data_IF_994809997069
#
_entry.id   IF_994809997069
#
_cell.length_a   1.000
_cell.length_b   1.000
_cell.length_c   1.000
_cell.angle_alpha   90.00
_cell.angle_beta   90.00
_cell.angle_gamma   90.00
#
_symmetry.space_group_name_H-M   'P 1'
#
loop_
_entity.id
_entity.type
_entity.pdbx_description
1 polymer ?
#
# COMPACT_ATOMS: atom_id res chain seq x y z
N UNK A 1 19.01 -6.06 -23.38
CA UNK A 1 19.60 -5.38 -22.28
C UNK A 1 20.25 -4.04 -22.91
N UNK A 2 20.20 -2.92 -22.38
CA UNK A 2 20.05 -1.28 -22.45
C UNK A 2 18.02 -1.04 -22.73
N UNK A 3 17.94 -0.36 -22.62
CA UNK A 3 18.09 1.32 -22.37
C UNK A 3 18.37 1.60 -20.79
N UNK A 4 19.37 2.20 -20.95
CA UNK A 4 19.82 2.92 -19.70
C UNK A 4 19.50 4.89 -19.94
N UNK A 5 18.53 5.04 -19.03
CA UNK A 5 17.84 6.40 -18.77
C UNK A 5 19.22 7.34 -18.29
N UNK A 6 19.24 8.38 -19.55
CA UNK A 6 20.83 8.92 -19.28
C UNK A 6 20.04 10.01 -18.58
N UNK A 7 20.67 9.91 -17.29
CA UNK A 7 21.32 10.74 -16.02
C UNK A 7 22.02 11.63 -16.43
N UNK A 8 21.58 12.58 -17.14
CA UNK A 8 22.91 13.75 -17.76
C UNK A 8 24.22 13.77 -17.21
N UNK A 9 25.27 13.84 -18.37
CA UNK A 9 26.31 14.28 -18.52
C UNK A 9 26.48 15.70 -19.44
N UNK A 10 26.74 17.12 -18.44
CA UNK A 10 26.83 18.07 -18.50
C UNK A 10 28.62 18.13 -18.13
N UNK A 11 29.60 18.33 -19.42
CA UNK A 11 30.41 18.83 -19.49
C UNK A 11 30.74 20.88 -19.56
N UNK A 12 31.23 21.59 -18.74
CA UNK A 12 31.12 23.29 -18.56
C UNK A 12 31.90 23.38 -17.07
N UNK A 13 33.10 23.92 -17.36
CA UNK A 13 33.49 25.01 -16.29
C UNK A 13 32.63 26.46 -16.18
N UNK A 14 31.97 26.84 -15.62
CA UNK A 14 31.71 28.24 -14.79
C UNK A 14 31.68 27.99 -13.63
N UNK A 15 32.71 28.94 -12.99
CA UNK A 15 32.51 29.07 -11.41
C UNK A 15 31.43 29.75 -10.83
N UNK A 16 30.13 29.18 -10.22
CA UNK A 16 28.84 29.62 -9.73
C UNK A 16 28.32 28.54 -8.50
N UNK A 17 28.46 29.14 -7.57
CA UNK A 17 27.65 28.63 -6.42
C UNK A 17 26.36 27.88 -6.35
N UNK A 18 26.58 26.77 -6.57
CA UNK A 18 25.10 26.09 -6.72
C UNK A 18 24.89 25.74 -5.89
N UNK A 19 23.44 26.14 -5.05
CA UNK A 19 23.15 25.29 -3.70
C UNK A 19 22.62 24.41 -4.28
N UNK A 20 23.02 22.87 -4.23
CA UNK A 20 22.02 21.91 -4.40
C UNK A 20 21.52 21.71 -3.38
N UNK A 21 20.03 21.37 -4.14
CA UNK A 21 19.42 21.20 -3.26
C UNK A 21 19.03 20.02 -3.46
N UNK A 22 18.81 19.06 -2.92
CA UNK A 22 19.22 17.62 -3.05
C UNK A 22 17.62 17.69 -2.66
N UNK A 23 17.32 17.38 -3.67
CA UNK A 23 15.24 16.72 -4.08
C UNK A 23 15.60 15.13 -4.06
N UNK A 24 15.34 14.75 -2.74
CA UNK A 24 15.55 13.50 -2.30
C UNK A 24 13.67 13.10 -2.70
N UNK A 25 14.09 11.71 -3.92
CA UNK A 25 12.89 10.86 -4.26
C UNK A 25 12.64 10.01 -2.94
N UNK A 26 11.14 11.25 -2.30
CA UNK A 26 10.39 10.57 -1.27
C UNK A 26 9.54 9.05 -1.71
N UNK A 27 9.39 8.19 -1.14
CA UNK A 27 8.54 7.07 -1.68
C UNK A 27 7.25 7.22 -1.63
N UNK A 28 6.82 8.48 -0.32
CA UNK A 28 5.53 9.09 -0.31
C UNK A 28 4.44 9.10 -1.84
N UNK A 29 5.26 10.01 -2.29
CA UNK A 29 4.83 10.46 -3.63
C UNK A 29 4.56 9.55 -4.18
N UNK A 30 4.72 8.06 -4.08
CA UNK A 30 3.81 6.41 -5.07
C UNK A 30 3.05 6.60 -3.95
N UNK A 31 2.48 6.74 -2.76
CA UNK A 31 1.61 6.17 -1.89
C UNK A 31 -0.02 7.21 -2.30
N UNK A 32 0.32 8.20 -1.99
CA UNK A 32 -0.41 9.48 -2.32
C UNK A 32 -1.58 9.11 -3.87
N UNK A 33 -0.15 8.60 -4.68
CA UNK A 33 -0.95 8.82 -6.43
C UNK A 33 -1.52 7.24 -6.17
N UNK A 34 -1.62 6.21 -5.77
CA UNK A 34 -1.84 5.25 -5.40
C UNK A 34 -3.68 5.42 -4.52
N UNK A 35 -3.50 5.86 -3.36
CA UNK A 35 -4.36 6.70 -2.76
C UNK A 35 -5.26 6.77 -3.52
N UNK A 36 -5.67 8.08 -4.12
CA UNK A 36 -6.46 8.68 -5.22
C UNK A 36 -6.96 7.44 -6.08
N UNK A 37 -5.84 6.82 -6.91
CA UNK A 37 -6.15 5.79 -7.78
C UNK A 37 -7.14 4.44 -6.96
N UNK A 38 -7.12 4.43 -6.30
CA UNK A 38 -7.75 3.39 -5.00
C UNK A 38 -9.00 3.79 -5.10
N UNK A 39 -9.31 5.00 -4.38
CA UNK A 39 -10.40 5.85 -3.56
C UNK A 39 -11.01 5.84 -4.87
N UNK A 40 -10.49 6.52 -5.87
CA UNK A 40 -11.36 6.33 -7.84
C UNK A 40 -12.01 5.21 -8.17
N UNK A 41 -11.57 4.03 -7.56
CA UNK A 41 -11.77 2.64 -8.46
C UNK A 41 -13.17 2.16 -7.39
N UNK A 42 -13.01 2.71 -5.96
CA UNK A 42 -14.08 2.05 -5.33
C UNK A 42 -13.56 1.54 -3.92
N UNK A 43 -12.36 1.35 -3.95
CA UNK A 43 -11.69 1.00 -2.68
C UNK A 43 -11.99 2.15 -1.34
N UNK A 44 -11.65 1.68 -0.01
CA UNK A 44 -11.99 2.30 1.18
C UNK A 44 -10.96 2.08 1.73
N UNK A 45 -10.18 2.90 2.47
CA UNK A 45 -9.12 2.93 3.38
C UNK A 45 -9.70 2.54 4.75
N UNK A 46 -9.23 1.46 5.31
CA UNK A 46 -9.03 0.63 6.55
C UNK A 46 -7.65 1.36 7.26
N UNK A 47 -7.74 2.19 8.52
CA UNK A 47 -6.33 2.70 9.34
C UNK A 47 -6.27 1.34 9.85
N UNK A 48 -5.22 1.27 9.69
CA UNK A 48 -4.02 0.07 11.01
C UNK A 48 -3.99 0.75 12.42
N UNK A 49 -4.58 1.54 12.98
CA UNK A 49 -4.83 2.29 14.18
C UNK A 49 -4.81 1.57 15.42
N UNK A 50 -4.64 -0.21 15.08
CA UNK A 50 -4.53 -0.67 16.19
C UNK A 50 -3.36 -2.14 16.15
N UNK A 51 -3.26 -2.41 17.41
CA UNK A 51 -1.60 -3.41 16.96
C UNK A 51 -2.68 -4.32 16.29
N UNK A 52 -3.34 -4.81 16.39
CA UNK A 52 -3.90 -6.35 15.30
C UNK A 52 -4.09 -5.83 14.28
N UNK A 53 -4.87 -4.75 13.53
CA UNK A 53 -4.75 -3.89 12.29
C UNK A 53 -3.31 -4.03 11.65
N UNK A 54 -2.32 -3.07 12.65
CA UNK A 54 -0.98 -3.06 12.24
C UNK A 54 -0.75 -4.20 12.04
N UNK A 55 -0.82 -5.00 12.94
CA UNK A 55 0.30 -6.60 12.45
C UNK A 55 -0.39 -7.05 11.31
N UNK A 56 -1.98 -7.08 10.80
CA UNK A 56 -2.33 -7.92 9.98
C UNK A 56 -2.03 -6.53 8.76
N UNK A 57 -1.59 -5.41 8.58
CA UNK A 57 -1.22 -4.75 7.56
C UNK A 57 0.16 -5.13 7.14
N UNK A 58 0.89 -5.41 8.32
CA UNK A 58 2.89 -5.76 7.93
C UNK A 58 2.88 -7.17 7.18
N UNK A 59 1.81 -8.02 7.27
CA UNK A 59 1.61 -8.85 6.78
C UNK A 59 1.47 -9.02 5.32
N UNK A 60 0.76 -8.07 4.56
CA UNK A 60 0.56 -7.74 3.26
C UNK A 60 2.13 -6.95 2.95
N UNK A 61 2.06 -7.29 1.48
CA UNK A 61 3.35 -6.44 0.36
C UNK A 61 3.01 -5.78 0.44
N UNK A 62 3.95 -4.38 1.07
CA UNK A 62 3.93 -2.79 1.05
C UNK A 62 3.37 -2.29 -0.39
N UNK A 63 2.75 -1.87 -0.69
CA UNK A 63 2.22 -0.76 -1.69
C UNK A 63 2.14 -1.72 -2.98
N UNK A 64 1.45 -3.04 -2.76
CA UNK A 64 1.00 -3.77 -3.70
C UNK A 64 -0.04 -4.61 -3.31
N UNK A 65 -0.96 -4.94 -4.41
CA UNK A 65 -2.00 -5.34 -4.61
C UNK A 65 -2.04 -7.08 -4.52
N UNK A 66 -2.74 -7.31 -3.22
CA UNK A 66 -3.56 -8.54 -2.98
C UNK A 66 -4.66 -9.28 -3.16
N UNK A 67 -5.14 -10.20 -2.29
CA UNK A 67 -6.52 -10.69 -2.03
C UNK A 67 -6.15 -11.79 -1.05
N UNK A 68 -6.95 -11.39 0.00
CA UNK A 68 -7.58 -12.56 1.21
C UNK A 68 -9.26 -13.27 0.51
N UNK A 69 -9.57 -13.93 1.23
CA UNK A 69 -10.64 -14.77 0.54
C UNK A 69 -11.53 -14.56 2.02
N UNK A 70 -12.65 -13.78 2.09
CA UNK A 70 -13.65 -13.32 3.28
C UNK A 70 -14.07 -14.72 3.67
N UNK A 71 -15.03 -14.62 4.82
CA UNK A 71 -15.76 -15.22 5.73
C UNK A 71 -16.46 -15.93 4.50
N UNK A 72 -17.03 -15.56 3.69
CA UNK A 72 -18.27 -16.42 2.68
C UNK A 72 -17.69 -16.52 1.26
N UNK A 73 -16.09 -16.69 1.41
CA UNK A 73 -15.28 -17.04 0.25
C UNK A 73 -15.05 -16.18 -0.66
N UNK A 74 -15.85 -14.88 -0.96
CA UNK A 74 -15.48 -14.14 -1.10
C UNK A 74 -13.91 -13.46 -1.82
N UNK A 75 -13.46 -12.97 -2.71
CA UNK A 75 -12.52 -12.02 -2.80
C UNK A 75 -12.17 -10.48 -2.05
N UNK A 76 -12.04 -10.16 -1.58
CA UNK A 76 -11.45 -8.59 -0.92
C UNK A 76 -9.64 -8.77 -1.29
N UNK A 77 -9.93 -7.69 -2.33
CA UNK A 77 -8.63 -7.05 -2.62
C UNK A 77 -8.05 -6.09 -2.03
N UNK A 78 -6.84 -5.92 -1.64
CA UNK A 78 -6.22 -5.06 -0.54
C UNK A 78 -5.39 -4.79 -1.13
N UNK A 79 -4.84 -3.43 -0.70
CA UNK A 79 -3.57 -2.52 -0.74
C UNK A 79 -2.89 -2.15 0.19
N UNK A 80 -1.84 -2.53 0.87
CA UNK A 80 -1.41 -1.88 1.75
C UNK A 80 -0.51 -0.67 1.84
N UNK A 81 -0.75 0.33 2.47
CA UNK A 81 0.18 1.84 2.54
C UNK A 81 0.66 1.74 3.90
N UNK A 82 1.29 1.44 4.28
CA UNK A 82 2.56 2.05 5.69
C UNK A 82 3.55 2.79 5.82
N UNK A 83 3.32 3.50 4.39
CA UNK A 83 4.13 5.00 4.74
C UNK A 83 3.72 6.33 4.02
N UNK A 84 2.11 6.14 3.46
CA UNK A 84 1.49 7.27 3.71
C UNK A 84 0.52 7.56 4.98
N UNK A 85 -0.64 6.73 4.50
CA UNK A 85 -2.26 6.37 5.91
C UNK A 85 -1.82 5.56 6.77
N UNK A 86 -1.38 4.46 6.85
CA UNK A 86 -1.05 3.69 7.28
C UNK A 86 -2.00 3.01 7.43
N UNK A 87 -3.03 2.43 6.50
CA UNK A 87 -3.76 1.86 6.08
C UNK A 87 -4.08 0.73 5.53
N UNK A 88 -4.96 -0.22 5.05
CA UNK A 88 -5.14 -1.10 4.28
C UNK A 88 -6.41 -0.73 3.03
N UNK A 89 -6.40 -0.42 1.77
CA UNK A 89 -7.24 -0.01 1.28
C UNK A 89 -8.04 -1.31 0.90
N UNK A 90 -9.29 -1.82 0.96
CA UNK A 90 -9.98 -3.21 0.58
C UNK A 90 -10.95 -2.90 -0.36
N UNK A 91 -11.28 -3.58 -1.21
CA UNK A 91 -12.31 -3.36 -2.71
C UNK A 91 -12.66 -4.74 -2.92
N UNK A 92 -13.86 -5.19 -3.38
CA UNK A 92 -14.63 -5.49 -3.90
C UNK A 92 -14.06 -6.19 -5.52
N UNK A 93 -14.75 -7.23 -5.96
CA UNK A 93 -14.13 -7.23 -7.35
C UNK A 93 -14.47 -6.49 -8.57
N UNK A 94 -15.46 -5.66 -8.35
CA UNK A 94 -16.08 -4.48 -9.44
C UNK A 94 -14.78 -3.25 -9.03
N UNK A 95 -14.39 -2.79 -7.66
CA UNK A 95 -13.82 -1.78 -7.38
C UNK A 95 -12.25 -2.91 -8.16
N UNK A 96 -11.68 -3.65 -8.12
CA UNK A 96 -10.36 -4.10 -8.18
C UNK A 96 -10.43 -4.45 -10.08
N UNK A 97 -11.80 -4.71 -10.72
CA UNK A 97 -11.39 -4.47 -12.12
C UNK A 97 -11.57 -3.01 -12.62
N UNK A 98 -12.14 -1.91 -12.16
CA UNK A 98 -12.23 -0.52 -12.34
C UNK A 98 -10.59 -0.19 -12.03
N UNK A 99 -9.57 -0.52 -10.83
CA UNK A 99 -8.33 -0.27 -10.63
C UNK A 99 -7.31 -0.60 -11.83
N UNK A 100 -7.35 -1.74 -12.14
CA UNK A 100 -6.90 -3.17 -13.01
C UNK A 100 -7.06 -2.34 -14.50
N UNK A 101 -8.21 -1.73 -14.62
CA UNK A 101 -8.39 -1.00 -15.83
C UNK A 101 -7.32 0.42 -16.14
N UNK A 102 -7.05 0.84 -15.43
CA UNK A 102 -6.30 1.92 -15.32
C UNK A 102 -4.82 1.98 -14.95
N UNK A 103 -4.66 0.53 -13.97
CA UNK A 103 -3.50 0.37 -13.42
C UNK A 103 -2.65 -0.63 -14.01
N UNK A 104 -2.05 -0.72 -15.53
CA UNK A 104 -2.29 -2.14 -16.20
C UNK A 104 -0.74 -2.79 -15.54
N UNK A 105 -0.12 -2.26 -14.40
CA UNK A 105 0.87 -3.06 -14.14
C UNK A 105 1.15 -3.45 -12.74
N UNK A 106 0.07 -3.75 -12.34
CA UNK A 106 -0.38 -4.45 -10.91
C UNK A 106 -0.25 -6.26 -11.07
N UNK A 107 -0.05 -6.69 -10.43
CA UNK A 107 -0.24 -8.00 -10.31
C UNK A 107 -1.30 -8.65 -11.00
N UNK A 108 -0.50 -9.96 -11.33
CA UNK A 108 -1.93 -10.81 -12.38
C UNK A 108 -2.50 -11.80 -11.06
N UNK A 109 -4.06 -12.09 -10.90
CA UNK A 109 -4.38 -13.07 -10.13
C UNK A 109 -3.34 -14.52 -9.69
N UNK A 110 -3.24 -14.62 -10.79
CA UNK A 110 -1.91 -16.29 -10.50
C UNK A 110 -0.74 -15.72 -9.81
N UNK A 111 0.06 -13.89 -9.79
CA UNK A 111 0.76 -13.69 -9.06
C UNK A 111 0.42 -13.03 -7.59
N UNK A 112 -0.64 -13.06 -7.39
CA UNK A 112 -1.54 -12.83 -6.04
C UNK A 112 -1.24 -13.91 -5.61
N UNK A 113 -2.51 -14.74 -6.41
CA UNK A 113 -2.09 -16.42 -5.76
C UNK A 113 -1.10 -17.02 -5.23
N UNK A 114 0.08 -16.95 -5.99
CA UNK A 114 1.19 -17.33 -5.60
C UNK A 114 2.18 -16.77 -4.26
N UNK A 115 1.65 -15.33 -4.24
CA UNK A 115 1.86 -14.62 -3.04
C UNK A 115 1.43 -15.45 -1.83
N UNK A 116 -0.33 -15.51 -1.96
CA UNK A 116 -0.74 -16.14 -0.84
C UNK A 116 -0.44 -17.22 -0.25
N UNK A 117 0.07 -17.95 -1.40
CA UNK A 117 0.51 -19.88 -1.37
C UNK A 117 1.38 -19.73 -0.58
N UNK A 118 2.81 -18.74 -0.76
CA UNK A 118 3.67 -18.27 -0.04
C UNK A 118 3.96 -17.92 1.61
N UNK A 119 3.01 -17.12 1.67
CA UNK A 119 2.26 -16.49 3.21
C UNK A 119 1.26 -17.61 3.78
N UNK A 120 2.30 -18.08 4.78
CA UNK A 120 1.36 -18.96 5.43
C UNK A 120 0.62 -18.36 6.39
N UNK A 121 0.70 -17.51 6.53
CA UNK A 121 0.20 -16.92 7.77
C UNK A 121 -0.99 -16.45 7.89
N UNK A 122 -2.25 -16.75 8.52
CA UNK A 122 -3.61 -16.84 8.81
C UNK A 122 -3.64 -14.89 8.63
N UNK A 123 -4.69 -14.86 7.31
CA UNK A 123 -5.32 -13.73 7.94
C UNK A 123 -6.35 -13.71 8.59
N UNK A 124 -6.22 -12.77 9.59
CA UNK A 124 -7.12 -12.84 10.63
C UNK A 124 -8.65 -11.82 10.13
N UNK A 125 -10.04 -11.92 9.55
CA UNK A 125 -10.31 -10.97 9.37
C UNK A 125 -11.09 -10.24 10.53
N UNK A 126 -11.19 -10.80 12.19
CA UNK A 126 -11.96 -10.49 12.71
C UNK A 126 -11.33 -9.44 13.52
N UNK A 127 -9.86 -8.91 13.04
CA UNK A 127 -9.17 -7.37 13.53
C UNK A 127 -9.73 -6.21 12.63
N UNK A 128 -10.60 -6.57 11.60
CA UNK A 128 -11.25 -5.83 10.76
C UNK A 128 -12.95 -5.72 10.87
N UNK A 129 -12.95 -6.30 12.01
CA UNK A 129 -14.51 -6.10 12.10
C UNK A 129 -14.78 -4.57 13.54
N UNK A 130 -16.10 -4.10 13.13
CA UNK A 130 -16.11 -2.83 14.03
C UNK A 130 -15.82 -3.49 15.56
N UNK A 131 -16.57 -4.30 15.66
CA UNK A 131 -16.18 -4.65 17.30
C UNK A 131 -14.44 -4.93 17.38
N UNK A 132 -13.97 -5.25 16.80
CA UNK A 132 -12.21 -5.23 16.77
C UNK A 132 -11.75 -4.03 16.61
N UNK A 133 -12.59 -2.64 16.28
CA UNK A 133 -12.24 -1.11 16.62
C UNK A 133 -11.89 -0.78 18.04
N UNK A 134 -10.45 -0.68 17.60
CA UNK A 134 -10.75 -0.44 19.59
C UNK A 134 -11.37 1.02 20.05
N UNK A 135 -12.67 0.59 20.93
CA UNK A 135 -12.52 2.05 22.04
C UNK A 135 -11.64 2.77 22.20
N UNK A 136 -11.76 4.17 22.77
CA UNK A 136 -10.95 5.11 23.18
C UNK A 136 -10.20 4.26 24.16
N UNK A 137 -9.82 2.90 24.97
CA UNK A 137 -9.35 2.53 25.69
C UNK A 137 -8.33 1.36 25.68
N UNK A 138 -8.13 1.06 24.15
CA UNK A 138 -6.91 0.15 23.36
C UNK A 138 -5.85 1.22 22.85
N UNK A 139 -4.36 0.74 23.21
CA UNK A 139 -3.36 0.98 22.54
C UNK A 139 -3.33 1.23 21.32
N UNK A 140 -3.69 2.76 20.40
CA UNK A 140 -3.37 2.71 19.31
C UNK A 140 -2.01 3.55 18.83
N UNK A 141 -1.64 1.90 17.79
CA UNK A 141 -0.65 1.85 17.13
C UNK A 141 -0.41 3.03 16.28
N UNK A 142 -0.08 4.13 16.15
CA UNK A 142 -0.04 5.30 15.06
C UNK A 142 1.36 5.45 14.27
N UNK A 143 1.83 5.16 13.45
CA UNK A 143 3.29 5.50 12.74
C UNK A 143 3.24 7.08 13.13
N UNK A 144 4.72 6.72 14.64
CA UNK A 144 5.03 7.60 14.38
C UNK A 144 5.28 8.33 16.04
N UNK A 145 4.14 7.99 17.11
CA UNK A 145 4.34 8.23 18.00
C UNK A 145 3.80 7.31 19.12
N UNK A 146 4.50 6.85 20.29
CA UNK A 146 4.60 6.20 21.33
C UNK A 146 3.67 6.84 22.83
N UNK A 147 2.95 6.14 23.11
CA UNK A 147 2.33 6.74 24.54
C UNK A 147 1.61 5.53 24.94
#
# INVERSE_FOLDING_TARGET
>A
MRTKSLCQRSRGHFMAITLLLLAGCSPAKQYLQADTSLSKAGFVSHYSDTTARYAMMNLLPPGRMTFRLAPDGSKIYLYSDPIGCGCVYMGDQSSYETYRSRNPGIPTLDDMAAEIRRDTTAWDWSAWTPSADPGSNQPKHMIGAYW
#
